data_IF_433238646396
#
_entry.id   IF_433238646396
#
_cell.length_a   1.000
_cell.length_b   1.000
_cell.length_c   1.000
_cell.angle_alpha   90.00
_cell.angle_beta   90.00
_cell.angle_gamma   90.00
#
_symmetry.space_group_name_H-M   'P 1'
#
loop_
_entity.id
_entity.type
_entity.pdbx_description
1 polymer ?
#
# COMPACT_ATOMS: atom_id res chain seq x y z
N UNK A 1 -21.61 33.83 30.40
CA UNK A 1 -19.65 33.67 30.59
C UNK A 1 -19.50 32.46 29.34
N UNK A 2 -19.07 32.99 28.35
CA UNK A 2 -18.37 32.68 27.08
C UNK A 2 -17.47 31.23 27.14
N UNK A 3 -18.28 30.51 26.77
CA UNK A 3 -17.30 29.06 26.77
C UNK A 3 -16.64 29.44 25.31
N UNK A 4 -15.20 29.55 25.84
CA UNK A 4 -14.37 29.96 24.64
C UNK A 4 -13.87 28.27 24.31
N UNK A 5 -14.82 27.35 23.43
CA UNK A 5 -14.64 26.27 23.19
C UNK A 5 -13.29 26.86 22.20
N UNK A 6 -11.80 26.08 22.90
CA UNK A 6 -10.75 25.82 21.55
C UNK A 6 -11.05 25.28 20.42
N UNK A 7 -11.12 25.77 19.15
CA UNK A 7 -11.17 25.39 18.15
C UNK A 7 -10.29 24.16 18.21
N UNK A 8 -10.33 23.16 18.23
CA UNK A 8 -8.82 22.50 17.91
C UNK A 8 -9.15 22.56 16.15
N UNK A 9 -8.08 23.29 15.98
CA UNK A 9 -7.90 23.07 14.59
C UNK A 9 -7.28 21.81 14.23
N UNK A 10 -8.14 21.14 13.99
CA UNK A 10 -8.23 19.71 13.08
C UNK A 10 -6.96 20.20 11.95
N UNK A 11 -5.59 19.96 11.66
CA UNK A 11 -4.61 20.03 10.58
C UNK A 11 -5.52 19.70 9.43
N UNK A 12 -6.08 20.79 8.78
CA UNK A 12 -6.12 20.52 7.35
C UNK A 12 -5.46 19.50 6.35
N UNK A 13 -5.63 18.44 6.51
CA UNK A 13 -4.66 17.94 5.37
C UNK A 13 -4.43 18.78 4.23
N UNK A 14 -3.48 18.79 3.85
CA UNK A 14 -2.94 19.35 3.18
C UNK A 14 -3.20 18.43 1.52
N UNK A 15 -4.51 19.01 0.57
CA UNK A 15 -3.55 18.26 -0.71
C UNK A 15 -2.93 18.43 -1.51
N UNK A 16 -1.89 17.27 -0.92
CA UNK A 16 -0.87 17.42 -2.12
C UNK A 16 -1.23 17.21 -3.52
N UNK A 17 -0.38 17.65 -4.44
CA UNK A 17 -0.95 17.60 -5.70
C UNK A 17 0.58 17.16 -6.69
N UNK A 18 0.37 15.58 -6.24
CA UNK A 18 1.30 14.58 -7.16
C UNK A 18 0.56 13.98 -7.78
N UNK A 19 1.11 13.87 -9.57
CA UNK A 19 0.85 13.13 -10.46
C UNK A 19 1.52 12.00 -10.64
N UNK A 20 2.92 12.11 -10.62
CA UNK A 20 3.26 10.70 -10.74
C UNK A 20 3.87 10.58 -9.24
N UNK A 21 3.75 9.29 -8.93
CA UNK A 21 4.39 8.26 -7.68
C UNK A 21 4.63 6.91 -7.81
N UNK A 22 4.48 6.19 -6.56
CA UNK A 22 5.16 5.06 -7.03
C UNK A 22 4.13 4.52 -6.31
N UNK A 23 4.23 3.07 -6.15
CA UNK A 23 3.11 2.14 -5.89
C UNK A 23 4.13 1.09 -4.53
N UNK A 24 3.83 1.11 -3.96
CA UNK A 24 4.44 -0.23 -3.24
C UNK A 24 3.50 -1.24 -2.64
N UNK A 25 3.60 -2.46 -3.39
CA UNK A 25 3.35 -3.75 -3.07
C UNK A 25 3.70 -4.66 -2.24
N UNK A 26 3.42 -4.88 -1.10
CA UNK A 26 4.66 -5.37 -0.28
C UNK A 26 3.16 -6.71 0.44
N UNK A 27 3.43 -8.14 0.12
CA UNK A 27 3.00 -9.28 -0.16
C UNK A 27 3.73 -10.24 0.68
N UNK A 28 2.94 -10.28 1.94
CA UNK A 28 3.90 -11.71 2.44
C UNK A 28 2.92 -13.00 2.25
N UNK A 29 3.29 -14.13 2.95
CA UNK A 29 2.36 -15.48 2.80
C UNK A 29 0.93 -14.75 3.26
N UNK A 30 1.16 -13.90 4.33
CA UNK A 30 -0.15 -14.01 5.35
C UNK A 30 -0.79 -12.44 5.20
N UNK A 31 -0.68 -12.00 4.22
CA UNK A 31 -1.07 -10.01 4.44
C UNK A 31 -0.33 -9.62 2.78
N UNK A 32 -1.12 -8.37 2.68
CA UNK A 32 -0.91 -7.90 1.83
C UNK A 32 -1.15 -6.56 1.99
N UNK A 33 0.35 -5.60 2.19
CA UNK A 33 0.33 -4.40 2.13
C UNK A 33 0.47 -3.13 0.92
N UNK A 34 -0.60 -2.22 0.51
CA UNK A 34 -0.21 -1.53 -0.75
C UNK A 34 -0.20 0.21 0.05
N UNK A 35 1.04 0.61 -0.81
CA UNK A 35 0.66 2.28 -0.12
C UNK A 35 1.38 2.91 -1.30
N UNK A 36 0.93 4.23 -1.61
CA UNK A 36 1.25 4.65 -2.69
C UNK A 36 1.51 6.47 -1.98
N UNK A 37 2.94 6.28 -2.83
CA UNK A 37 3.66 7.69 -2.11
C UNK A 37 3.69 8.24 -3.58
N UNK A 38 4.51 9.46 -3.19
CA UNK A 38 5.07 10.46 -4.29
C UNK A 38 6.63 9.81 -4.79
N UNK A 39 7.29 10.38 -5.90
CA UNK A 39 8.70 10.34 -6.01
C UNK A 39 9.41 10.11 -5.17
N UNK A 40 9.60 11.03 -3.96
CA UNK A 40 10.18 10.92 -2.86
C UNK A 40 10.34 9.76 -2.15
N UNK A 41 9.10 9.11 -2.06
CA UNK A 41 9.03 7.94 -1.02
C UNK A 41 7.69 8.45 -0.08
N UNK A 42 7.65 9.46 -0.03
CA UNK A 42 6.29 10.35 1.30
C UNK A 42 5.26 9.49 1.02
N UNK A 43 4.97 8.88 1.91
CA UNK A 43 3.20 8.17 1.74
C UNK A 43 2.11 9.40 1.40
N UNK A 44 1.33 8.68 0.48
CA UNK A 44 -0.30 10.04 0.29
C UNK A 44 -0.96 8.73 0.68
N UNK A 45 -0.84 7.56 0.92
CA UNK A 45 -2.21 6.69 0.99
C UNK A 45 -2.03 5.46 1.57
N UNK A 46 -2.14 4.28 2.65
CA UNK A 46 -1.98 2.84 2.40
C UNK A 46 -3.37 2.30 2.68
N UNK A 47 -3.23 0.63 2.61
CA UNK A 47 -4.30 -0.10 2.88
C UNK A 47 -3.55 -1.40 3.38
N UNK A 48 -4.15 -2.14 3.77
CA UNK A 48 -3.74 -3.35 3.87
C UNK A 48 -4.88 -4.16 4.23
N UNK A 49 -4.90 -5.69 3.54
CA UNK A 49 -5.80 -6.04 4.03
C UNK A 49 -6.40 -6.53 5.35
N UNK A 50 -5.52 -6.89 6.22
CA UNK A 50 -5.89 -6.50 7.87
C UNK A 50 -6.43 -5.14 8.57
N UNK A 51 -6.35 -4.39 7.66
CA UNK A 51 -6.52 -3.15 8.26
C UNK A 51 -8.39 -2.44 7.45
N UNK A 52 -8.63 -3.64 6.17
CA UNK A 52 -9.95 -3.85 5.82
C UNK A 52 -11.22 -4.68 6.77
N UNK A 53 -11.01 -5.25 7.39
CA UNK A 53 -11.13 -6.27 8.18
C UNK A 53 -11.33 -7.66 8.01
N UNK A 54 -10.29 -8.03 6.83
CA UNK A 54 -10.27 -9.55 6.65
C UNK A 54 -9.09 -10.39 7.88
N UNK A 55 -9.43 -10.87 8.33
CA UNK A 55 -8.92 -11.64 9.61
C UNK A 55 -8.86 -13.16 9.38
N UNK A 56 -7.33 -13.64 9.47
CA UNK A 56 -6.97 -14.62 9.67
C UNK A 56 -6.43 -15.48 8.31
N UNK A 57 -6.57 -16.36 8.07
CA UNK A 57 -6.26 -16.63 6.63
C UNK A 57 -7.09 -16.05 5.39
N UNK A 58 -8.21 -15.13 5.62
CA UNK A 58 -8.53 -14.51 4.75
C UNK A 58 -7.96 -13.10 4.20
N UNK A 59 -6.68 -12.88 5.13
CA UNK A 59 -5.71 -11.68 4.61
C UNK A 59 -4.64 -11.80 3.62
N UNK A 60 -4.55 -13.40 3.18
CA UNK A 60 -3.71 -13.79 2.13
C UNK A 60 -4.04 -14.12 1.00
N UNK A 61 -5.64 -14.11 0.69
CA UNK A 61 -6.04 -14.21 -0.48
C UNK A 61 -5.81 -13.02 -1.28
N UNK A 62 -5.89 -13.66 -2.78
CA UNK A 62 -5.58 -12.74 -3.88
C UNK A 62 -6.96 -11.03 -3.85
N UNK A 63 -7.84 -11.89 -3.52
CA UNK A 63 -9.52 -10.66 -3.22
C UNK A 63 -8.84 -9.66 -2.07
N UNK A 64 -8.16 -9.99 -1.20
CA UNK A 64 -8.01 -9.43 0.11
C UNK A 64 -7.04 -8.10 -0.54
N UNK A 65 -6.36 -8.75 -1.37
CA UNK A 65 -5.24 -7.97 -1.90
C UNK A 65 -5.81 -6.80 -2.80
N UNK A 66 -6.54 -7.51 -3.98
CA UNK A 66 -7.25 -6.40 -4.37
C UNK A 66 -8.08 -5.30 -3.69
N UNK A 67 -9.03 -5.98 -2.44
CA UNK A 67 -9.43 -4.68 -1.86
C UNK A 67 -8.74 -3.68 -1.30
N UNK A 68 -7.66 -3.84 -1.13
CA UNK A 68 -6.61 -3.18 -0.12
C UNK A 68 -5.68 -1.98 -1.16
N UNK A 69 -5.45 -2.94 -2.55
CA UNK A 69 -5.19 -1.64 -3.33
C UNK A 69 -6.45 -0.68 -4.23
N UNK A 70 -7.39 -1.13 -4.29
CA UNK A 70 -8.80 -0.14 -4.48
C UNK A 70 -8.56 0.87 -3.39
N UNK A 71 -8.59 0.52 -2.04
CA UNK A 71 -8.82 1.22 -1.03
C UNK A 71 -7.82 2.38 -0.93
N UNK A 72 -6.42 2.04 -0.91
CA UNK A 72 -5.35 2.74 -1.45
C UNK A 72 -5.67 3.77 -2.63
N UNK A 73 -5.64 3.45 -3.88
CA UNK A 73 -6.21 3.89 -4.43
C UNK A 73 -7.11 5.08 -4.73
N UNK A 74 -8.44 4.79 -3.93
CA UNK A 74 -8.82 5.40 -3.70
C UNK A 74 -8.74 6.82 -2.84
N UNK A 75 -8.41 6.48 -2.12
CA UNK A 75 -7.55 7.71 -1.14
C UNK A 75 -6.51 8.71 -1.57
N UNK A 76 -5.92 7.78 -2.50
CA UNK A 76 -4.55 8.71 -3.17
C UNK A 76 -4.74 9.51 -4.63
N UNK A 77 -5.91 8.86 -5.07
CA UNK A 77 -6.78 10.17 -5.87
C UNK A 77 -6.77 10.95 -5.37
N UNK A 78 -7.79 11.51 -4.75
CA UNK A 78 -7.63 13.10 -3.64
C UNK A 78 -6.34 13.93 -4.03
N UNK A 79 -5.25 12.87 -3.84
CA UNK A 79 -4.35 13.82 -4.12
C UNK A 79 -3.73 14.33 -5.26
N UNK A 80 -4.71 14.18 -6.45
CA UNK A 80 -4.42 14.06 -7.98
C UNK A 80 -3.55 13.09 -8.82
N UNK A 81 -3.02 11.71 -8.04
CA UNK A 81 -1.85 10.47 -9.04
C UNK A 81 -2.89 10.46 -9.80
N UNK A 82 -2.37 9.90 -10.96
CA UNK A 82 -2.63 9.74 -12.45
C UNK A 82 -1.53 8.58 -12.87
N UNK A 83 0.06 8.51 -12.72
CA UNK A 83 0.67 7.57 -12.87
C UNK A 83 1.57 7.02 -11.88
N UNK A 84 1.93 5.93 -11.98
CA UNK A 84 2.42 4.97 -10.92
C UNK A 84 3.56 4.68 -11.40
N UNK A 85 4.67 4.17 -10.73
CA UNK A 85 5.90 2.92 -11.08
C UNK A 85 5.33 2.17 -9.56
N UNK A 86 5.36 0.72 -10.14
CA UNK A 86 4.60 -0.23 -9.15
C UNK A 86 6.03 -1.25 -8.57
N UNK A 87 6.37 -0.85 -7.46
CA UNK A 87 7.67 -1.97 -6.69
C UNK A 87 6.51 -2.89 -5.59
N UNK A 88 7.01 -4.04 -6.21
CA UNK A 88 6.27 -5.41 -5.81
C UNK A 88 7.72 -6.05 -4.90
N UNK A 89 7.14 -6.63 -3.56
CA UNK A 89 8.18 -7.09 -3.03
C UNK A 89 7.61 -8.08 -1.73
N UNK A 90 8.09 -9.44 -2.23
CA UNK A 90 7.46 -10.74 -1.50
C UNK A 90 6.69 -11.72 -2.15
N UNK A 91 6.87 -12.89 -1.55
CA UNK A 91 6.20 -13.95 -2.19
C UNK A 91 4.79 -14.73 -2.51
N UNK A 92 4.11 -13.52 -1.83
CA UNK A 92 2.73 -13.67 -1.25
C UNK A 92 1.66 -13.80 -2.38
N UNK A 93 0.53 -14.49 -2.65
CA UNK A 93 -0.34 -15.05 -3.30
C UNK A 93 -1.24 -13.79 -3.85
N UNK A 94 -1.01 -12.15 -3.23
CA UNK A 94 -1.93 -11.10 -3.45
C UNK A 94 -1.02 -10.57 -4.46
N UNK A 95 0.30 -10.53 -4.60
CA UNK A 95 1.11 -9.37 -5.72
C UNK A 95 0.62 -9.08 -7.06
N UNK A 96 -0.20 -10.05 -7.72
CA UNK A 96 -0.72 -10.08 -9.37
C UNK A 96 -2.24 -9.02 -8.94
N UNK A 97 -2.85 -9.79 -7.94
CA UNK A 97 -3.96 -9.26 -7.76
C UNK A 97 -4.32 -7.81 -7.48
N UNK A 98 -3.39 -7.50 -6.46
CA UNK A 98 -2.29 -6.00 -6.22
C UNK A 98 -2.58 -4.84 -7.54
N UNK A 99 -1.82 -5.57 -8.82
CA UNK A 99 -1.05 -5.14 -9.25
C UNK A 99 -1.76 -4.52 -10.56
N UNK A 100 -2.73 -5.45 -10.69
CA UNK A 100 -4.18 -5.49 -11.38
C UNK A 100 -4.91 -4.81 -11.04
N UNK A 101 -5.13 -4.52 -9.66
CA UNK A 101 -6.16 -3.55 -9.22
C UNK A 101 -5.91 -1.58 -9.48
N UNK A 102 -4.34 -1.66 -9.89
CA UNK A 102 -4.19 -0.29 -9.92
C UNK A 102 -4.36 0.43 -10.77
N UNK A 103 -4.32 -0.83 -12.11
CA UNK A 103 -5.47 -0.03 -13.62
C UNK A 103 -6.61 -0.14 -13.37
N UNK A 104 -7.24 -0.83 -12.99
CA UNK A 104 -8.88 -0.83 -12.71
C UNK A 104 -9.27 0.72 -12.05
N UNK A 105 -8.98 0.94 -11.25
CA UNK A 105 -9.11 2.05 -10.51
C UNK A 105 -8.87 3.21 -11.08
N UNK A 106 -8.27 3.73 -12.37
CA UNK A 106 -7.73 4.07 -13.04
C UNK A 106 -6.51 4.92 -12.95
N UNK A 107 -5.73 4.97 -12.26
CA UNK A 107 -4.14 5.00 -12.07
C UNK A 107 -3.35 4.08 -13.44
N UNK A 108 -2.72 5.10 -14.22
CA UNK A 108 -1.71 4.79 -15.11
C UNK A 108 -0.10 3.90 -14.87
N UNK A 109 -0.12 2.60 -14.75
CA UNK A 109 1.27 1.83 -14.47
C UNK A 109 2.07 1.59 -15.50
N UNK A 110 2.97 2.61 -15.03
CA UNK A 110 4.28 3.38 -16.22
C UNK A 110 5.63 1.55 -16.15
N UNK A 111 5.44 1.68 -14.89
CA UNK A 111 6.32 0.33 -14.79
C UNK A 111 6.25 -0.47 -13.56
N UNK A 112 6.45 -1.83 -13.89
CA UNK A 112 6.43 -2.40 -13.01
C UNK A 112 8.20 -3.47 -12.41
N UNK A 113 8.43 -3.48 -11.24
CA UNK A 113 9.69 -3.77 -10.76
C UNK A 113 9.41 -4.81 -9.73
N UNK A 114 10.35 -5.72 -9.91
CA UNK A 114 10.63 -6.83 -8.71
C UNK A 114 11.78 -6.34 -7.56
N UNK A 115 11.05 -5.64 -6.59
CA UNK A 115 12.65 -5.46 -5.45
C UNK A 115 12.53 -6.15 -4.17
N UNK A 116 11.70 -7.20 -4.74
CA UNK A 116 12.23 -8.36 -3.08
C UNK A 116 13.55 -8.38 -3.11
N UNK A 117 14.24 -7.81 -1.43
CA UNK A 117 15.58 -7.76 -0.99
C UNK A 117 16.26 -9.54 -1.38
N UNK A 118 17.40 -10.02 -1.58
CA UNK A 118 18.08 -10.65 -1.57
C UNK A 118 19.44 -10.43 -1.39
N UNK A 119 19.35 -10.99 0.21
CA UNK A 119 20.94 -10.76 1.04
C UNK A 119 22.09 -11.58 0.28
N UNK A 120 23.08 -10.91 0.83
CA UNK A 120 24.64 -11.24 -0.24
C UNK A 120 25.18 -11.99 1.05
N UNK A 121 24.58 -13.43 1.28
CA UNK A 121 24.28 -14.04 2.82
C UNK A 121 23.86 -13.59 3.86
N UNK A 122 23.93 -12.11 3.91
CA UNK A 122 23.51 -11.28 5.30
C UNK A 122 23.69 -11.89 7.14
N UNK A 123 22.44 -12.01 7.62
CA UNK A 123 22.62 -12.41 8.68
C UNK A 123 21.88 -14.10 9.06
N UNK A 124 22.46 -14.91 10.00
CA UNK A 124 22.34 -15.45 10.37
C UNK A 124 20.68 -16.18 10.60
N UNK A 125 19.93 -16.66 9.49
CA UNK A 125 18.39 -16.82 9.43
C UNK A 125 17.37 -17.36 11.08
N UNK A 126 16.52 -17.05 11.83
CA UNK A 126 15.61 -17.56 13.00
C UNK A 126 16.06 -19.70 12.93
N UNK A 127 16.07 -19.94 13.87
CA UNK A 127 15.74 -21.19 14.07
C UNK A 127 14.93 -21.93 13.24
N UNK A 128 14.39 -22.95 12.78
CA UNK A 128 13.47 -23.67 12.03
C UNK A 128 12.13 -23.66 13.31
N UNK A 129 11.17 -22.97 12.93
CA UNK A 129 9.88 -23.29 13.22
C UNK A 129 9.32 -24.91 13.67
N UNK A 130 8.73 -24.66 14.98
CA UNK A 130 8.44 -26.57 15.15
C UNK A 130 7.20 -26.47 14.27
N UNK A 131 6.62 -27.32 13.92
CA UNK A 131 5.53 -27.78 13.36
C UNK A 131 4.90 -28.58 14.12
#
# INVERSE_FOLDING_TARGET
MAKTTKKTTTKRRVKKNVEHGQAHIQSSFNNTIVTLTDNEGNALSWASAGGLGFRGSRKSTPYAAQMAAETATKAALIHGLKTVDVMVKGPGSGREAAIRALPACGLEVTSIRDVTPVPHNGCRPPKRRRV
#
